data_IF_367022069955
#
_entry.id   IF_367022069955
#
_cell.length_a   1.000
_cell.length_b   1.000
_cell.length_c   1.000
_cell.angle_alpha   90.00
_cell.angle_beta   90.00
_cell.angle_gamma   90.00
#
_symmetry.space_group_name_H-M   'P 1'
#
loop_
_entity.id
_entity.type
_entity.pdbx_description
1 polymer ?
#
# COMPACT_ATOMS: atom_id res chain seq x y z
N UNK A 1 8.97 6.25 6.62
CA UNK A 1 10.17 6.62 6.85
C UNK A 1 10.89 6.86 4.74
N UNK A 2 10.65 8.12 4.51
CA UNK A 2 11.22 8.11 2.90
C UNK A 2 12.81 7.22 2.86
N UNK A 3 13.54 7.33 3.37
CA UNK A 3 14.89 6.21 3.27
C UNK A 3 14.31 4.65 3.00
N UNK A 4 13.54 4.06 4.04
CA UNK A 4 13.18 3.07 3.67
C UNK A 4 12.04 2.79 2.20
N UNK A 5 11.95 3.44 2.18
CA UNK A 5 10.85 3.73 0.63
C UNK A 5 11.89 3.37 -0.40
N UNK A 6 13.04 4.44 -0.34
CA UNK A 6 14.08 4.34 -1.37
C UNK A 6 14.93 3.79 -1.46
N UNK A 7 15.45 2.63 -0.55
CA UNK A 7 16.17 1.32 -0.49
C UNK A 7 15.29 0.36 -1.12
N UNK A 8 13.83 0.55 -0.97
CA UNK A 8 12.96 -0.48 -1.48
C UNK A 8 12.88 -0.48 -2.80
N UNK A 9 12.93 0.84 -3.43
CA UNK A 9 13.19 0.91 -4.96
C UNK A 9 13.96 0.34 -5.27
N UNK A 10 15.72 0.56 -4.91
CA UNK A 10 16.36 -0.04 -5.56
C UNK A 10 16.29 -1.41 -5.37
N UNK A 11 16.11 -2.53 -4.43
CA UNK A 11 15.97 -3.69 -4.32
C UNK A 11 14.71 -4.03 -5.55
N UNK A 12 14.18 -2.98 -5.20
CA UNK A 12 12.96 -3.46 -6.73
C UNK A 12 13.97 -3.65 -8.10
N UNK A 13 14.12 -2.75 -8.00
CA UNK A 13 15.18 -2.55 -9.61
C UNK A 13 16.11 -3.62 -9.72
N UNK A 14 16.45 -4.09 -8.96
CA UNK A 14 17.59 -5.45 -8.75
C UNK A 14 16.99 -6.42 -9.01
N UNK A 15 16.05 -6.40 -8.67
CA UNK A 15 14.61 -7.89 -8.90
C UNK A 15 14.04 -7.55 -10.09
N UNK A 16 13.91 -6.96 -10.90
CA UNK A 16 13.13 -7.00 -12.16
C UNK A 16 13.70 -8.12 -13.50
N UNK A 17 15.06 -8.42 -13.14
CA UNK A 17 15.60 -9.22 -14.18
C UNK A 17 14.99 -10.95 -13.54
N UNK A 18 14.29 -11.72 -14.43
CA UNK A 18 13.65 -12.57 -14.50
C UNK A 18 12.36 -12.67 -13.24
N UNK A 19 11.69 -10.93 -12.74
CA UNK A 19 10.33 -11.01 -12.13
C UNK A 19 10.05 -10.48 -12.88
N UNK A 20 9.61 -9.41 -14.00
CA UNK A 20 8.70 -8.81 -14.65
C UNK A 20 7.53 -8.72 -14.25
N UNK A 21 7.00 -9.82 -14.74
CA UNK A 21 5.79 -10.04 -14.79
C UNK A 21 5.13 -10.14 -13.05
N UNK A 22 5.67 -10.84 -12.08
CA UNK A 22 5.20 -10.80 -10.64
C UNK A 22 5.13 -8.77 -10.15
N UNK A 23 6.17 -8.50 -10.57
CA UNK A 23 6.53 -6.70 -10.22
C UNK A 23 5.38 -6.14 -11.19
N UNK A 24 4.86 -6.34 -12.30
CA UNK A 24 4.03 -5.58 -12.91
C UNK A 24 2.48 -6.07 -11.99
N UNK A 25 2.04 -7.28 -11.97
CA UNK A 25 1.24 -7.52 -10.73
C UNK A 25 1.28 -6.68 -9.61
N UNK A 26 2.07 -6.73 -8.80
CA UNK A 26 2.06 -6.09 -7.85
C UNK A 26 1.82 -4.89 -7.95
N UNK A 27 2.13 -4.13 -9.09
CA UNK A 27 2.42 -2.38 -9.55
C UNK A 27 0.36 -2.38 -9.75
N UNK A 28 -0.14 -3.05 -10.90
CA UNK A 28 -1.62 -3.28 -10.77
C UNK A 28 -2.10 -3.09 -9.73
N UNK A 29 -1.94 -4.18 -8.90
CA UNK A 29 -2.52 -4.18 -6.94
C UNK A 29 -2.08 -2.95 -6.02
N UNK A 30 -1.14 -2.40 -6.15
CA UNK A 30 -0.77 -0.63 -5.71
C UNK A 30 -1.88 -0.20 -6.36
N UNK A 31 -2.09 0.11 -7.76
CA UNK A 31 -2.75 0.86 -8.06
C UNK A 31 -4.07 0.87 -7.95
N UNK A 32 -4.85 0.23 -7.80
CA UNK A 32 -6.04 -0.10 -7.67
C UNK A 32 -6.40 0.07 -5.88
N UNK A 33 -5.40 -0.12 -5.10
CA UNK A 33 -5.52 0.40 -3.80
C UNK A 33 -5.55 2.53 -3.91
N UNK A 34 -4.59 2.38 -4.93
CA UNK A 34 -4.42 4.24 -4.63
C UNK A 34 -5.53 4.57 -5.26
N UNK A 35 -6.23 3.87 -6.08
CA UNK A 35 -7.08 4.99 -7.17
C UNK A 35 -8.49 4.68 -6.14
N UNK A 36 -8.82 3.52 -5.23
CA UNK A 36 -9.45 3.79 -4.13
C UNK A 36 -9.28 4.80 -3.26
N UNK A 37 -8.33 4.74 -2.12
CA UNK A 37 -7.87 6.23 -1.70
C UNK A 37 -8.07 6.96 -2.15
N UNK A 38 -7.68 8.17 -3.72
CA UNK A 38 -7.85 8.95 -4.09
C UNK A 38 -9.52 9.16 -4.29
N UNK A 39 -10.34 8.80 -4.21
CA UNK A 39 -11.52 8.32 -4.32
C UNK A 39 -12.31 9.35 -2.85
N UNK A 40 -11.34 8.47 -2.05
CA UNK A 40 -11.91 9.46 -0.31
C UNK A 40 -11.39 10.51 -0.46
N UNK A 41 -10.32 11.14 -1.05
CA UNK A 41 -9.84 12.73 -1.19
C UNK A 41 -10.61 13.31 -1.19
N UNK A 42 -11.62 13.63 -1.15
CA UNK A 42 -12.90 15.32 -0.98
C UNK A 42 -12.54 15.36 0.32
N UNK A 43 -12.29 14.24 1.33
CA UNK A 43 -12.06 15.04 2.53
C UNK A 43 -10.53 15.01 3.06
N UNK A 44 -9.61 15.48 2.32
CA UNK A 44 -7.83 14.88 2.31
C UNK A 44 -7.21 15.93 4.33
N UNK A 45 -7.99 16.10 4.68
CA UNK A 45 -7.41 16.25 6.26
C UNK A 45 -8.15 15.59 7.54
N UNK A 46 -8.91 14.08 7.15
CA UNK A 46 -9.27 13.04 8.05
C UNK A 46 -8.45 12.39 8.79
N UNK A 47 -7.76 12.18 9.74
CA UNK A 47 -6.96 11.66 10.29
C UNK A 47 -6.65 9.85 9.87
N UNK A 48 -8.18 9.58 9.62
CA UNK A 48 -8.60 8.20 9.30
C UNK A 48 -8.08 7.57 7.49
N UNK A 49 -8.21 8.68 6.98
CA UNK A 49 -7.64 8.65 5.39
C UNK A 49 -6.12 8.41 5.18
N UNK A 50 -5.01 9.66 6.65
CA UNK A 50 -3.87 9.37 6.94
C UNK A 50 -3.79 7.94 7.28
N UNK A 51 -4.37 7.26 8.21
CA UNK A 51 -4.44 6.04 8.35
C UNK A 51 -4.32 5.19 7.44
N UNK A 52 -5.40 4.92 6.81
CA UNK A 52 -5.22 3.81 5.36
C UNK A 52 -4.20 4.32 4.75
N UNK A 53 -3.60 5.59 4.16
CA UNK A 53 -2.48 5.83 3.19
C UNK A 53 -1.49 5.59 3.98
N UNK A 54 -1.21 5.17 5.19
CA UNK A 54 -0.24 4.51 6.54
C UNK A 54 0.20 3.25 5.81
N UNK A 55 -1.72 2.48 5.97
CA UNK A 55 -0.98 0.94 6.26
C UNK A 55 -1.15 0.31 4.62
N UNK A 56 -1.54 1.20 3.07
CA UNK A 56 -1.06 0.86 1.96
C UNK A 56 0.63 1.27 1.75
N UNK A 57 1.04 2.03 2.66
CA UNK A 57 2.68 2.46 2.37
C UNK A 57 3.00 0.87 3.18
N UNK A 58 2.55 0.45 4.06
CA UNK A 58 3.09 -1.04 4.50
C UNK A 58 3.00 -2.12 3.39
N UNK A 59 1.54 -2.22 3.31
CA UNK A 59 1.04 -3.36 2.21
C UNK A 59 2.44 -3.35 1.14
N UNK A 60 2.42 -2.12 0.37
CA UNK A 60 3.50 -2.08 -1.07
C UNK A 60 5.02 -2.47 -0.62
N UNK A 61 5.60 -2.24 1.02
CA UNK A 61 6.52 -2.60 1.31
C UNK A 61 6.55 -4.00 1.42
N UNK A 62 5.35 -4.70 2.11
CA UNK A 62 5.69 -6.27 2.32
C UNK A 62 5.19 -6.56 0.84
N UNK A 63 4.91 -6.05 -0.43
CA UNK A 63 4.94 -6.73 -1.76
C UNK A 63 6.40 -6.67 -2.72
N UNK A 64 7.00 -5.55 -2.25
CA UNK A 64 7.92 -5.11 -3.04
C UNK A 64 9.52 -5.57 -2.56
N UNK A 65 9.43 -5.49 -0.92
CA UNK A 65 10.86 -5.08 -0.25
C UNK A 65 10.75 -6.47 1.02
N UNK A 66 10.21 -7.39 0.72
CA UNK A 66 9.78 -8.72 1.76
C UNK A 66 11.27 -8.90 2.89
N UNK A 67 12.17 -8.34 2.37
CA UNK A 67 13.52 -8.35 3.10
C UNK A 67 13.32 -7.39 4.36
N UNK A 68 12.74 -6.54 4.13
CA UNK A 68 12.42 -4.98 5.04
C UNK A 68 11.79 -5.98 6.20
N UNK A 69 11.77 -5.99 7.41
CA UNK A 69 11.00 -5.95 8.09
C UNK A 69 9.83 -4.97 8.18
N UNK A 70 8.55 -5.45 7.64
CA UNK A 70 7.32 -4.12 7.43
C UNK A 70 7.35 -3.97 9.53
N UNK A 71 6.68 -2.86 9.92
CA UNK A 71 6.51 -2.69 11.14
C UNK A 71 5.12 -2.94 11.34
N UNK A 72 4.58 -3.57 10.59
CA UNK A 72 2.96 -4.36 10.54
C UNK A 72 2.77 -5.37 9.35
N UNK A 73 2.91 -6.63 9.55
CA UNK A 73 2.18 -7.31 8.77
C UNK A 73 0.73 -6.76 8.06
N UNK A 74 0.94 -6.69 6.65
CA UNK A 74 0.01 -6.30 6.19
C UNK A 74 -0.15 -7.41 4.84
N UNK A 75 -1.60 -7.30 4.57
CA UNK A 75 -1.87 -8.32 3.87
C UNK A 75 -2.69 -7.72 2.99
N UNK A 76 -3.43 -8.03 1.23
CA UNK A 76 -4.40 -7.57 0.66
C UNK A 76 -5.70 -7.45 1.44
N UNK A 77 -5.84 -8.88 2.07
CA UNK A 77 -7.17 -9.02 3.06
C UNK A 77 -7.26 -8.51 4.29
N UNK A 78 -6.11 -7.81 4.93
CA UNK A 78 -6.18 -6.79 5.72
C UNK A 78 -6.63 -5.77 5.63
N UNK A 79 -5.62 -5.08 4.39
CA UNK A 79 -6.13 -3.93 3.58
C UNK A 79 -7.65 -3.38 3.43
N UNK A 80 -8.38 -4.57 2.71
CA UNK A 80 -9.69 -4.47 2.21
C UNK A 80 -10.67 -4.44 3.42
N UNK A 81 -10.71 -5.44 5.06
CA UNK A 81 -11.34 -5.19 5.92
C UNK A 81 -11.05 -3.60 6.36
N UNK A 82 -9.73 -3.27 6.12
CA UNK A 82 -9.71 -1.55 7.12
C UNK A 82 -10.78 -0.43 6.38
N UNK A 83 -10.12 -0.78 4.70
CA UNK A 83 -10.80 -0.15 4.25
C UNK A 83 -12.93 -0.01 4.25
N UNK A 84 -13.13 -1.06 3.95
CA UNK A 84 -14.17 -1.65 4.47
C UNK A 84 -15.19 -1.31 5.74
N UNK A 85 -14.17 -0.99 7.00
CA UNK A 85 -14.73 -0.10 8.24
C UNK A 85 -14.80 0.87 7.89
N UNK A 86 -13.88 1.58 7.20
CA UNK A 86 -14.24 3.31 6.67
C UNK A 86 -15.16 3.49 6.05
N UNK A 87 -15.69 2.52 4.93
CA UNK A 87 -16.85 2.75 4.44
C UNK A 87 -18.17 2.47 4.94
N UNK A 88 -18.11 1.65 6.03
CA UNK A 88 -19.40 1.77 6.79
C UNK A 88 -19.40 2.64 8.00
N UNK A 89 -18.30 3.43 8.72
CA UNK A 89 -18.20 4.13 9.05
C UNK A 89 -18.80 5.73 8.86
N UNK A 90 -18.35 6.16 7.49
CA UNK A 90 -18.74 7.20 6.72
C UNK A 90 -20.29 7.29 6.41
N UNK A 91 -20.85 6.08 6.39
CA UNK A 91 -22.45 6.26 6.41
C UNK A 91 -23.49 6.15 7.08
N UNK A 92 -22.58 6.17 8.19
CA UNK A 92 -23.47 6.36 9.72
C UNK A 92 -23.38 7.81 10.23
#
# INVERSE_FOLDING_TARGET
>A
DLPRYLDGIGARLDRLSGKLKRDLLGTQEIARWQNRLSNLKSDQHEPHVKELFHLLQEYRLSLFCQEKKTRVKMSPKRLEQEFARWESAEQK
#
